data_IF_880782125954
#
_entry.id   IF_880782125954
#
_cell.length_a   1.000
_cell.length_b   1.000
_cell.length_c   1.000
_cell.angle_alpha   90.00
_cell.angle_beta   90.00
_cell.angle_gamma   90.00
#
_symmetry.space_group_name_H-M   'P 1'
#
loop_
_entity.id
_entity.type
_entity.pdbx_description
1 polymer ?
#
# COMPACT_ATOMS: atom_id res chain seq x y z
N UNK A 1 12.58 63.50 -1.56
CA UNK A 1 11.25 63.26 -1.10
C UNK A 1 10.85 61.53 -0.88
N UNK A 2 11.03 61.07 -0.40
CA UNK A 2 10.21 59.65 0.32
C UNK A 2 9.45 58.66 -1.16
N UNK A 3 10.53 57.89 -1.09
CA UNK A 3 9.94 56.30 -1.79
C UNK A 3 9.08 55.60 -0.82
N UNK A 4 7.97 56.07 -0.92
CA UNK A 4 6.67 54.96 -0.47
C UNK A 4 7.58 53.59 0.02
N UNK A 5 7.60 52.62 1.00
CA UNK A 5 7.54 51.18 0.89
C UNK A 5 6.33 51.15 1.09
N UNK A 6 5.77 50.53 0.07
CA UNK A 6 4.49 50.16 -0.01
C UNK A 6 4.35 48.65 1.10
N UNK A 7 4.09 48.79 2.42
CA UNK A 7 3.75 47.28 3.08
C UNK A 7 3.08 46.78 2.31
N UNK A 8 3.30 45.60 1.59
CA UNK A 8 2.53 44.66 1.68
C UNK A 8 1.50 43.77 2.40
N UNK A 9 0.16 44.03 2.03
CA UNK A 9 0.00 43.77 3.65
C UNK A 9 0.18 42.30 3.64
N UNK A 10 -0.08 41.99 4.60
CA UNK A 10 0.24 40.43 4.51
C UNK A 10 -1.42 39.68 4.11
N UNK A 11 -1.05 38.62 3.34
CA UNK A 11 -2.15 37.79 2.44
C UNK A 11 -2.73 36.84 3.45
N UNK A 12 -4.14 37.20 3.88
CA UNK A 12 -4.50 36.48 4.45
C UNK A 12 -5.13 35.63 4.68
N UNK A 13 -4.37 34.70 4.65
CA UNK A 13 -5.20 33.04 4.80
C UNK A 13 -5.73 32.40 5.53
N UNK A 14 -7.08 32.02 4.70
CA UNK A 14 -8.69 31.92 5.13
C UNK A 14 -8.41 30.50 5.30
N UNK A 15 -8.79 29.69 6.50
CA UNK A 15 -8.63 28.25 6.36
C UNK A 15 -10.38 28.08 6.57
N UNK A 16 -10.78 27.25 5.44
CA UNK A 16 -12.15 27.16 5.51
C UNK A 16 -12.14 25.38 5.58
N UNK A 17 -11.90 24.43 5.51
CA UNK A 17 -11.88 23.27 5.55
C UNK A 17 -10.85 22.51 5.91
N UNK A 18 -10.92 21.36 6.76
CA UNK A 18 -9.94 20.13 6.90
C UNK A 18 -10.53 18.83 6.15
N UNK A 19 -10.07 18.43 5.32
CA UNK A 19 -10.39 16.94 4.43
C UNK A 19 -9.25 15.96 4.97
N UNK A 20 -9.65 14.43 4.40
CA UNK A 20 -8.57 13.37 5.11
C UNK A 20 -8.80 12.61 3.47
N UNK A 21 -7.70 11.78 3.14
CA UNK A 21 -7.75 10.80 1.94
C UNK A 21 -7.01 9.76 2.73
N UNK A 22 -7.91 8.78 2.45
CA UNK A 22 -7.54 7.28 2.26
C UNK A 22 -6.03 7.25 1.77
N UNK A 23 -5.01 6.81 2.66
CA UNK A 23 -3.75 6.27 1.42
C UNK A 23 -3.44 4.87 1.80
N UNK A 24 -2.83 3.97 1.18
CA UNK A 24 -2.92 2.66 1.32
C UNK A 24 -1.69 2.16 0.38
N UNK A 25 -0.17 1.79 1.12
CA UNK A 25 0.90 1.99 -0.07
C UNK A 25 2.18 1.05 0.81
N UNK A 26 3.05 0.48 -0.20
CA UNK A 26 4.29 -0.10 0.02
C UNK A 26 5.82 0.85 0.21
N UNK A 27 6.38 0.53 1.16
CA UNK A 27 8.05 1.27 1.22
C UNK A 27 9.02 0.43 1.88
N UNK A 28 10.20 0.29 1.59
CA UNK A 28 11.20 -0.18 2.13
C UNK A 28 12.34 0.86 3.35
N UNK A 29 11.73 0.02 4.30
CA UNK A 29 12.58 0.91 5.56
C UNK A 29 13.89 0.26 5.87
N UNK A 30 14.99 0.79 6.12
CA UNK A 30 16.09 0.18 6.79
C UNK A 30 15.79 -0.31 8.15
N UNK A 31 16.44 -1.81 7.94
CA UNK A 31 15.85 -2.56 9.30
C UNK A 31 17.03 -2.98 9.90
N UNK A 32 17.39 -2.53 11.25
CA UNK A 32 18.94 -3.01 11.62
C UNK A 32 18.72 -4.66 12.56
N UNK A 33 17.51 -4.81 12.47
CA UNK A 33 17.13 -6.30 12.75
C UNK A 33 18.38 -7.69 12.42
N UNK A 34 18.91 -8.79 13.35
CA UNK A 34 19.92 -9.20 12.81
C UNK A 34 19.68 -10.31 11.97
N UNK A 35 19.96 -10.59 10.72
CA UNK A 35 19.55 -11.10 9.68
C UNK A 35 19.52 -12.71 10.19
N UNK A 36 20.10 -13.16 11.56
CA UNK A 36 20.49 -14.32 12.01
C UNK A 36 19.24 -15.26 12.65
N UNK A 37 17.93 -14.00 13.14
CA UNK A 37 16.82 -14.56 14.09
C UNK A 37 15.90 -14.70 12.76
N UNK A 38 15.63 -14.53 11.81
CA UNK A 38 14.81 -14.74 10.99
C UNK A 38 14.40 -14.68 9.07
N UNK A 39 15.52 -13.99 8.80
CA UNK A 39 15.57 -13.33 7.46
C UNK A 39 14.50 -12.32 6.89
N UNK A 40 14.39 -11.67 7.71
CA UNK A 40 13.31 -10.53 8.11
C UNK A 40 13.80 -9.46 6.95
N UNK A 41 14.80 -9.28 6.49
CA UNK A 41 15.36 -8.12 5.96
C UNK A 41 16.09 -8.99 4.34
N UNK A 42 15.88 -7.82 3.51
CA UNK A 42 16.68 -8.13 2.04
C UNK A 42 17.21 -7.01 1.83
N UNK A 43 18.95 -7.19 2.34
CA UNK A 43 19.82 -5.72 1.81
C UNK A 43 19.65 -5.16 2.93
N UNK A 44 19.59 -5.20 4.52
CA UNK A 44 18.90 -4.54 5.10
C UNK A 44 17.57 -3.64 5.44
N UNK A 45 16.92 -3.81 4.42
CA UNK A 45 15.57 -3.68 4.15
C UNK A 45 14.53 -4.35 4.49
N UNK A 46 13.22 -3.69 4.70
CA UNK A 46 11.93 -4.36 5.36
C UNK A 46 11.03 -4.12 4.45
N UNK A 47 10.03 -4.59 3.86
CA UNK A 47 8.86 -3.71 3.54
C UNK A 47 7.65 -3.76 4.56
N UNK A 48 7.05 -2.63 4.26
CA UNK A 48 5.96 -2.10 5.41
C UNK A 48 4.74 -1.69 4.35
N UNK A 49 3.75 -2.27 4.94
CA UNK A 49 2.48 -1.76 4.70
C UNK A 49 1.91 -0.68 5.40
N UNK A 50 1.94 0.47 4.83
CA UNK A 50 1.36 1.63 5.15
C UNK A 50 -0.23 1.89 4.97
N UNK A 51 -0.93 1.76 5.65
CA UNK A 51 -2.35 2.26 5.82
C UNK A 51 -3.14 3.47 6.80
N UNK A 52 -3.59 4.42 6.19
CA UNK A 52 -3.97 5.70 6.95
C UNK A 52 -4.19 6.67 6.09
N UNK A 53 -4.50 8.26 6.19
CA UNK A 53 -4.59 9.19 5.99
C UNK A 53 -3.99 10.03 5.75
N UNK A 54 -4.13 11.16 4.40
CA UNK A 54 -3.17 12.65 4.37
C UNK A 54 -4.29 13.77 4.51
N UNK A 55 -3.91 14.42 5.62
CA UNK A 55 -4.50 15.49 6.27
C UNK A 55 -4.22 16.48 5.14
N UNK A 56 -5.42 17.03 5.03
CA UNK A 56 -5.36 17.98 3.92
C UNK A 56 -6.13 19.11 4.74
N UNK A 57 -5.77 20.73 4.40
CA UNK A 57 -6.52 21.78 5.13
C UNK A 57 -6.42 22.93 3.74
N UNK A 58 -8.10 23.38 3.21
CA UNK A 58 -8.44 24.30 2.07
C UNK A 58 -7.97 25.81 2.75
N UNK A 59 -7.54 26.28 2.01
CA UNK A 59 -7.34 27.75 2.16
C UNK A 59 -8.18 28.15 0.78
N UNK A 60 -8.09 29.41 1.22
CA UNK A 60 -8.30 31.02 0.14
C UNK A 60 -7.17 31.88 0.34
N UNK A 61 -6.87 32.25 -0.78
CA UNK A 61 -5.72 33.63 -1.12
C UNK A 61 -6.72 34.70 -1.61
N UNK A 62 -6.43 36.09 -0.86
CA UNK A 62 -7.49 36.87 -1.00
C UNK A 62 -7.09 37.56 -2.31
N UNK A 63 -6.20 37.16 -2.97
CA UNK A 63 -5.50 37.74 -4.92
C UNK A 63 -7.00 36.64 -5.68
N UNK A 64 -7.23 35.73 -5.41
CA UNK A 64 -8.34 34.87 -6.24
C UNK A 64 -9.20 34.36 -5.53
N UNK A 65 -10.22 34.71 -5.62
CA UNK A 65 -11.50 34.78 -4.42
C UNK A 65 -12.71 33.49 -5.51
N UNK A 66 -12.04 32.87 -6.32
CA UNK A 66 -12.39 31.59 -7.17
C UNK A 66 -11.08 30.49 -7.28
N UNK A 67 -10.26 30.32 -6.88
CA UNK A 67 -9.31 29.19 -6.76
C UNK A 67 -8.84 28.91 -4.94
N UNK A 68 -9.52 27.99 -4.61
CA UNK A 68 -9.24 27.29 -3.41
C UNK A 68 -8.14 26.22 -3.67
N UNK A 69 -7.53 26.45 -2.53
CA UNK A 69 -5.97 26.10 -2.94
C UNK A 69 -5.66 25.02 -1.61
N UNK A 70 -4.95 23.80 -1.75
CA UNK A 70 -4.86 22.75 -0.63
C UNK A 70 -3.61 22.51 0.08
N UNK A 71 -3.33 22.60 1.06
CA UNK A 71 -2.05 22.34 1.77
C UNK A 71 -2.11 20.79 2.69
N UNK A 72 -1.20 19.85 1.96
CA UNK A 72 -1.07 18.84 2.63
C UNK A 72 -0.24 18.74 4.14
N UNK A 73 -0.96 18.53 5.36
CA UNK A 73 -0.95 19.03 6.57
C UNK A 73 -0.03 17.60 7.03
N UNK A 74 -0.28 16.66 6.39
CA UNK A 74 0.80 15.50 6.86
C UNK A 74 0.00 14.05 6.84
N UNK A 75 0.72 13.04 6.81
CA UNK A 75 0.33 11.39 6.77
C UNK A 75 0.42 11.34 8.23
N UNK A 76 -1.08 10.33 8.23
CA UNK A 76 -1.04 9.42 9.50
C UNK A 76 -1.29 8.56 8.80
N UNK A 77 -0.89 7.35 9.74
CA UNK A 77 -1.12 6.11 9.46
C UNK A 77 -0.31 4.62 10.36
N UNK A 78 -0.84 3.07 10.04
CA UNK A 78 -0.16 2.42 10.84
C UNK A 78 0.39 1.58 9.43
N UNK A 79 2.22 1.55 10.03
CA UNK A 79 2.67 0.25 9.18
C UNK A 79 2.66 -0.95 10.17
N UNK A 80 2.23 -1.58 9.07
CA UNK A 80 2.37 -3.43 9.01
C UNK A 80 4.11 -4.40 7.77
N UNK A 81 4.20 -4.67 9.08
CA UNK A 81 5.52 -5.67 8.24
C UNK A 81 4.75 -6.88 7.74
N UNK A 82 5.03 -6.74 6.47
CA UNK A 82 5.19 -7.84 5.79
C UNK A 82 5.95 -8.97 6.43
N UNK A 83 5.07 -10.19 6.33
CA UNK A 83 6.05 -11.54 7.24
C UNK A 83 7.12 -11.59 5.92
N UNK A 84 8.11 -12.71 6.21
CA UNK A 84 9.33 -12.64 5.16
C UNK A 84 8.79 -13.91 4.21
N UNK A 85 9.24 -13.76 3.28
CA UNK A 85 9.28 -14.81 1.89
C UNK A 85 10.07 -15.91 2.86
N UNK A 86 8.56 -17.51 2.48
CA UNK A 86 9.89 -18.48 2.97
C UNK A 86 9.24 -18.75 4.68
N UNK A 87 8.57 -18.09 5.38
CA UNK A 87 7.88 -18.83 6.80
C UNK A 87 7.32 -19.76 6.70
N UNK A 88 7.63 -21.04 7.81
CA UNK A 88 7.06 -21.80 7.65
C UNK A 88 6.46 -21.40 9.30
N UNK A 89 6.31 -20.64 9.82
CA UNK A 89 5.72 -20.48 10.89
C UNK A 89 4.25 -19.43 10.91
N UNK A 90 3.96 -19.34 9.74
CA UNK A 90 2.38 -18.88 9.68
C UNK A 90 1.14 -20.05 10.01
N UNK A 91 0.74 -19.76 11.46
CA UNK A 91 0.03 -20.95 11.16
C UNK A 91 -1.53 -20.63 10.48
N UNK A 92 -1.19 -21.67 9.05
CA UNK A 92 -2.65 -21.26 8.44
C UNK A 92 -3.47 -21.73 9.23
N UNK A 93 -4.74 -20.80 8.93
CA UNK A 93 -6.17 -21.56 9.97
C UNK A 93 -6.49 -21.95 9.11
N UNK A 94 -8.12 -23.01 9.28
CA UNK A 94 -8.96 -23.70 8.31
C UNK A 94 -9.43 -22.76 6.63
N UNK A 95 -9.57 -21.61 7.30
CA UNK A 95 -9.86 -20.95 6.07
C UNK A 95 -9.07 -19.89 5.07
N UNK A 96 -7.39 -20.72 5.50
CA UNK A 96 -6.41 -20.36 4.36
C UNK A 96 -6.06 -21.46 4.19
N UNK A 97 -5.55 -21.47 2.77
CA UNK A 97 -4.42 -22.69 2.08
C UNK A 97 -3.11 -22.16 1.34
N UNK A 98 -2.36 -22.83 1.52
CA UNK A 98 -0.95 -22.29 0.64
C UNK A 98 -0.94 -22.00 -0.62
N UNK A 99 -0.29 -21.61 -1.33
CA UNK A 99 0.27 -22.04 -2.85
C UNK A 99 1.87 -21.56 -2.76
N UNK A 100 2.41 -22.05 -3.76
CA UNK A 100 4.12 -21.52 -4.28
C UNK A 100 3.37 -21.30 -5.92
N UNK A 101 3.72 -20.04 -6.78
CA UNK A 101 4.05 -19.70 -7.68
C UNK A 101 5.40 -19.21 -8.07
N UNK A 102 5.75 -19.20 -9.60
CA UNK A 102 6.95 -18.94 -10.14
C UNK A 102 6.32 -16.88 -9.95
N UNK A 103 7.54 -15.99 -10.68
CA UNK A 103 7.79 -14.86 -10.88
C UNK A 103 6.19 -14.36 -12.03
N UNK A 104 5.93 -15.07 -12.70
CA UNK A 104 4.93 -15.09 -13.51
C UNK A 104 3.31 -15.53 -12.94
N UNK A 105 3.22 -16.08 -11.57
CA UNK A 105 2.17 -16.33 -10.69
C UNK A 105 1.46 -17.48 -11.40
N UNK A 106 2.41 -18.22 -11.91
CA UNK A 106 2.31 -19.65 -12.38
C UNK A 106 2.08 -20.68 -11.07
N UNK A 107 0.60 -21.21 -11.02
CA UNK A 107 0.83 -22.36 -10.14
C UNK A 107 1.72 -23.48 -10.19
N UNK A 108 2.92 -23.46 -9.00
CA UNK A 108 3.43 -24.74 -9.47
C UNK A 108 3.23 -25.66 -8.00
N UNK A 109 2.74 -25.09 -7.17
CA UNK A 109 2.41 -26.03 -5.72
C UNK A 109 1.23 -25.28 -5.24
N UNK A 110 -0.08 -26.25 -4.56
CA UNK A 110 -1.06 -25.68 -3.92
C UNK A 110 -1.12 -26.94 -2.80
N UNK A 111 -1.64 -26.43 -1.53
CA UNK A 111 -1.66 -27.70 -0.57
C UNK A 111 -3.02 -28.26 -1.04
N UNK A 112 -3.78 -29.38 -0.06
CA UNK A 112 -4.26 -29.99 -0.39
C UNK A 112 -6.04 -29.38 0.27
N UNK A 113 -5.77 -28.32 1.02
CA UNK A 113 -6.92 -27.79 1.63
C UNK A 113 -7.87 -26.62 0.66
N UNK A 114 -7.02 -26.14 -0.92
CA UNK A 114 -7.55 -25.71 -1.68
C UNK A 114 -9.06 -26.43 -2.68
N UNK A 115 -9.07 -27.63 -1.97
CA UNK A 115 -9.96 -28.38 -2.65
C UNK A 115 -11.68 -28.03 -1.73
N UNK A 116 -11.10 -28.30 -0.31
CA UNK A 116 -12.28 -27.79 0.55
C UNK A 116 -12.72 -26.71 0.39
N UNK A 117 -11.64 -25.51 -0.11
CA UNK A 117 -12.29 -24.27 0.43
C UNK A 117 -12.86 -23.48 -0.89
N UNK A 118 -11.86 -24.08 -2.47
CA UNK A 118 -12.71 -23.80 -3.65
C UNK A 118 -13.43 -24.91 -4.37
N UNK A 119 -13.47 -25.41 -4.07
CA UNK A 119 -13.80 -26.69 -5.03
C UNK A 119 -13.21 -27.33 -5.94
N UNK A 120 -12.03 -26.49 -6.32
CA UNK A 120 -10.98 -26.63 -7.26
C UNK A 120 -9.91 -28.24 -6.66
N UNK A 121 -9.49 -29.20 -6.94
CA UNK A 121 -8.57 -29.62 -6.95
C UNK A 121 -7.39 -29.09 -7.67
N UNK A 122 -6.28 -29.76 -6.39
CA UNK A 122 -4.85 -28.45 -7.01
C UNK A 122 -4.08 -29.32 -8.00
N UNK A 123 -4.38 -30.34 -8.88
CA UNK A 123 -4.13 -30.29 -10.16
C UNK A 123 -4.62 -29.95 -11.33
N UNK A 124 -6.14 -29.33 -11.10
CA UNK A 124 -6.52 -28.36 -12.26
C UNK A 124 -5.89 -27.23 -12.40
N UNK A 125 -5.12 -26.54 -10.95
CA UNK A 125 -4.73 -25.14 -11.19
C UNK A 125 -3.42 -25.09 -10.79
N UNK A 126 -2.78 -26.30 -10.62
CA UNK A 126 -1.27 -26.06 -11.07
C UNK A 126 -1.21 -26.12 -12.27
N UNK A 127 0.52 -25.15 -13.39
CA UNK A 127 0.62 -25.10 -14.30
C UNK A 127 0.04 -24.20 -15.06
N UNK A 128 -1.29 -23.66 -14.26
CA UNK A 128 -1.93 -22.54 -14.48
C UNK A 128 -1.44 -21.16 -14.25
N UNK A 129 -1.64 -20.04 -14.37
CA UNK A 129 -1.52 -18.52 -14.03
C UNK A 129 -2.70 -18.23 -12.91
N UNK A 130 -2.62 -17.52 -11.72
CA UNK A 130 -3.55 -17.12 -10.98
C UNK A 130 -4.16 -16.37 -11.96
N UNK A 131 -4.48 -15.46 -12.86
CA UNK A 131 -5.14 -14.68 -13.68
C UNK A 131 -5.98 -15.34 -14.37
N UNK A 132 -6.47 -17.00 -14.51
CA UNK A 132 -7.30 -17.80 -15.29
C UNK A 132 -8.16 -17.90 -14.16
N UNK A 133 -7.78 -18.09 -12.57
CA UNK A 133 -8.74 -17.82 -11.96
C UNK A 133 -9.56 -16.73 -10.58
N UNK A 134 -8.80 -15.94 -11.24
CA UNK A 134 -9.36 -14.60 -10.65
C UNK A 134 -10.45 -13.94 -11.37
N UNK A 135 -11.32 -13.45 -10.75
CA UNK A 135 -12.80 -12.75 -11.66
C UNK A 135 -12.27 -11.59 -12.04
N UNK A 136 -13.05 -11.60 -13.10
CA UNK A 136 -12.70 -10.05 -14.26
C UNK A 136 -12.26 -8.56 -13.54
N UNK A 137 -12.92 -8.38 -12.77
CA UNK A 137 -13.55 -7.11 -11.90
C UNK A 137 -12.08 -6.82 -11.32
N UNK A 138 -11.33 -8.02 -10.69
CA UNK A 138 -10.66 -7.87 -9.97
C UNK A 138 -8.85 -8.18 -10.60
N UNK A 139 -8.70 -9.00 -11.89
CA UNK A 139 -7.50 -8.73 -12.45
C UNK A 139 -6.64 -7.16 -13.01
N UNK A 140 -7.52 -6.58 -12.63
CA UNK A 140 -6.50 -4.77 -12.73
C UNK A 140 -5.67 -4.87 -11.38
N UNK A 141 -6.73 -4.96 -10.02
CA UNK A 141 -6.27 -4.95 -8.90
C UNK A 141 -4.92 -5.57 -8.63
N UNK A 142 -4.80 -7.39 -8.90
CA UNK A 142 -4.16 -7.78 -9.25
C UNK A 142 -2.66 -8.07 -9.79
N UNK A 143 -2.58 -7.14 -11.11
CA UNK A 143 -1.83 -7.22 -12.62
C UNK A 143 -1.25 -5.71 -11.48
N UNK A 144 -1.74 -5.24 -10.94
CA UNK A 144 -1.12 -3.41 -10.10
C UNK A 144 -0.21 -4.16 -9.09
N UNK A 145 -1.43 -5.00 -8.01
CA UNK A 145 0.35 -5.80 -7.45
C UNK A 145 1.41 -6.65 -7.66
N UNK A 146 0.74 -7.35 -8.50
CA UNK A 146 2.33 -8.15 -8.83
C UNK A 146 3.04 -6.83 -9.65
N UNK A 147 2.84 -6.17 -9.98
CA UNK A 147 4.05 -5.05 -10.51
C UNK A 147 4.91 -4.19 -9.79
N UNK A 148 3.91 -4.13 -8.66
CA UNK A 148 4.67 -2.90 -7.78
C UNK A 148 5.74 -3.81 -6.96
#
# INVERSE_FOLDING_TARGET
MNAVLSTHQPLHTHFLQEYEIERSFFLRMKCVLAKRNAGLTCGGYKVIHCSGYLKIRQFVMDVSLYESCYQIIGLVAVGHSLPPCGITEIKLHSNMFMFRASLDLKLIFLDSRVAELTGYEPQDLIEKTLYHHVHGCDVFHLRYAHNL
#
